data_IF_893508828624
#
_entry.id   IF_893508828624
#
_cell.length_a   1.000
_cell.length_b   1.000
_cell.length_c   1.000
_cell.angle_alpha   90.00
_cell.angle_beta   90.00
_cell.angle_gamma   90.00
#
_symmetry.space_group_name_H-M   'P 1'
#
loop_
_entity.id
_entity.type
_entity.pdbx_description
1 polymer ?
#
# COMPACT_ATOMS: atom_id res chain seq x y z
N UNK A 1 3.34 -5.41 -33.13
CA UNK A 1 3.75 -5.22 -32.15
C UNK A 1 4.86 -6.09 -31.49
N UNK A 2 5.67 -5.73 -31.00
CA UNK A 2 6.34 -7.20 -29.98
C UNK A 2 6.06 -7.45 -29.30
N UNK A 3 6.19 -8.98 -28.62
CA UNK A 3 5.85 -9.67 -27.56
C UNK A 3 5.42 -8.86 -26.40
N UNK A 4 6.70 -8.18 -25.90
CA UNK A 4 6.71 -7.32 -25.18
C UNK A 4 5.42 -5.72 -24.85
N UNK A 5 5.43 -5.35 -26.25
CA UNK A 5 4.35 -4.42 -25.87
C UNK A 5 2.29 -5.00 -25.97
N UNK A 6 2.74 -6.23 -26.70
CA UNK A 6 0.74 -6.93 -26.16
C UNK A 6 1.04 -7.68 -24.59
N UNK A 7 2.11 -7.74 -23.99
CA UNK A 7 1.63 -8.19 -22.85
C UNK A 7 2.02 -6.96 -21.94
N UNK A 8 2.46 -5.54 -21.97
CA UNK A 8 2.60 -4.34 -21.79
C UNK A 8 0.86 -3.68 -21.71
N UNK A 9 0.09 -3.94 -22.91
CA UNK A 9 -0.98 -3.03 -23.45
C UNK A 9 -1.75 -4.27 -22.66
N UNK A 10 -2.08 -5.63 -22.95
CA UNK A 10 -2.82 -6.95 -22.03
C UNK A 10 -2.51 -6.18 -20.45
N UNK A 11 -1.40 -6.09 -19.51
CA UNK A 11 -1.50 -5.75 -18.67
C UNK A 11 -2.42 -4.19 -18.04
N UNK A 12 -2.13 -3.38 -18.77
CA UNK A 12 -2.69 -2.57 -18.90
C UNK A 12 -4.44 -1.97 -18.46
N UNK A 13 -4.57 -3.02 -20.02
CA UNK A 13 -6.06 -3.09 -20.37
C UNK A 13 -6.88 -4.14 -19.01
N UNK A 14 -6.06 -5.40 -18.42
CA UNK A 14 -6.43 -5.96 -17.23
C UNK A 14 -6.56 -4.55 -16.07
N UNK A 15 -5.70 -3.82 -15.83
CA UNK A 15 -6.01 -2.93 -14.33
C UNK A 15 -7.02 -2.01 -14.68
N UNK A 16 -7.03 -1.52 -15.54
CA UNK A 16 -7.99 -0.72 -16.37
C UNK A 16 -9.48 -1.61 -16.31
N UNK A 17 -9.69 -2.82 -16.43
CA UNK A 17 -10.82 -3.74 -16.37
C UNK A 17 -11.38 -4.17 -14.83
N UNK A 18 -10.34 -4.00 -13.96
CA UNK A 18 -10.48 -4.34 -12.19
C UNK A 18 -10.73 -3.29 -12.41
N UNK A 19 -10.45 -1.48 -12.66
CA UNK A 19 -10.36 -0.54 -11.94
C UNK A 19 -12.06 0.31 -12.26
N UNK A 20 -12.61 -0.20 -13.27
CA UNK A 20 -14.08 0.03 -13.54
C UNK A 20 -14.58 -0.89 -13.04
N UNK A 21 -14.46 -2.31 -12.70
CA UNK A 21 -15.23 -3.44 -12.40
C UNK A 21 -15.65 -2.98 -10.79
N UNK A 22 -14.15 -2.66 -10.37
CA UNK A 22 -13.87 -1.99 -8.79
C UNK A 22 -15.08 -0.91 -8.52
N UNK A 23 -15.25 0.14 -9.35
CA UNK A 23 -16.07 1.40 -9.10
C UNK A 23 -17.32 1.41 -8.56
N UNK A 24 -17.85 -0.06 -9.42
CA UNK A 24 -19.49 -0.30 -8.98
C UNK A 24 -19.40 -0.54 -7.18
N UNK A 25 -18.51 -0.48 -6.43
CA UNK A 25 -18.31 -1.26 -5.36
C UNK A 25 -18.15 0.50 -4.34
N UNK A 26 -18.32 1.49 -5.01
CA UNK A 26 -17.90 2.79 -4.07
C UNK A 26 -18.91 3.37 -4.52
N UNK A 27 -19.74 3.55 -3.26
CA UNK A 27 -21.45 4.25 -3.07
C UNK A 27 -20.89 4.71 -2.31
N UNK A 28 -20.04 4.99 -1.22
CA UNK A 28 -20.07 5.61 0.07
C UNK A 28 -18.64 6.18 -0.12
N UNK A 29 -18.15 7.34 0.77
CA UNK A 29 -16.57 8.11 1.24
C UNK A 29 -15.90 6.69 1.90
N UNK A 30 -16.54 6.26 2.79
CA UNK A 30 -16.16 5.31 3.65
C UNK A 30 -15.79 3.82 2.70
N UNK A 31 -16.59 3.64 1.71
CA UNK A 31 -16.46 2.58 0.61
C UNK A 31 -14.74 3.04 -0.22
N UNK A 32 -14.81 4.59 -0.90
CA UNK A 32 -13.82 4.35 -1.41
C UNK A 32 -12.33 4.90 -0.63
N UNK A 33 -12.67 5.26 0.65
CA UNK A 33 -11.12 5.43 1.08
C UNK A 33 -10.82 4.14 2.22
N UNK A 34 -11.46 3.32 2.66
CA UNK A 34 -11.70 2.20 4.02
C UNK A 34 -11.88 1.14 3.26
N UNK A 35 -12.55 1.04 2.15
CA UNK A 35 -13.41 -0.34 0.91
C UNK A 35 -14.57 -0.64 2.27
N UNK A 36 -15.21 0.34 2.73
CA UNK A 36 -16.12 -0.12 3.76
C UNK A 36 -16.39 -0.63 5.02
N UNK A 37 -14.34 -0.96 5.69
CA UNK A 37 -14.38 -1.57 6.70
C UNK A 37 -13.94 -2.76 6.27
N UNK A 38 -13.97 -3.62 5.48
CA UNK A 38 -14.26 -5.00 5.08
C UNK A 38 -12.91 -5.99 4.74
N UNK A 39 -11.74 -4.80 4.24
CA UNK A 39 -10.42 -5.37 4.25
C UNK A 39 -10.30 -6.52 5.11
N UNK A 40 -9.55 -7.67 4.70
CA UNK A 40 -8.86 -8.37 6.13
C UNK A 40 -7.77 -7.76 5.95
N UNK A 41 -6.76 -8.37 7.18
CA UNK A 41 -5.39 -8.02 7.35
C UNK A 41 -4.31 -7.98 6.68
N UNK A 42 -4.50 -9.17 5.92
CA UNK A 42 -3.47 -9.67 4.47
C UNK A 42 -3.92 -9.07 3.31
N UNK A 43 -5.23 -8.24 2.88
CA UNK A 43 -5.49 -7.69 1.72
C UNK A 43 -5.14 -6.22 1.98
N UNK A 44 -5.15 -5.73 3.33
CA UNK A 44 -4.56 -4.00 3.53
C UNK A 44 -3.10 -4.36 3.60
N UNK A 45 -2.35 -5.28 4.07
CA UNK A 45 -0.59 -5.62 4.13
C UNK A 45 -0.20 -5.44 3.13
N UNK A 46 -1.01 -6.40 1.99
CA UNK A 46 -0.51 -6.13 0.69
C UNK A 46 -0.87 -5.13 0.06
N UNK A 47 -1.62 -4.65 0.11
CA UNK A 47 -2.43 -3.23 -0.53
C UNK A 47 -1.34 -2.17 -0.39
N UNK A 48 -0.90 -1.72 1.41
CA UNK A 48 -0.06 -0.84 1.85
C UNK A 48 1.39 -1.18 1.24
N UNK A 49 2.09 -2.07 0.87
CA UNK A 49 3.25 -2.65 0.64
C UNK A 49 3.39 -2.12 -0.86
N UNK A 50 2.12 -2.46 -1.42
CA UNK A 50 2.01 -2.30 -3.17
C UNK A 50 2.65 -0.92 -3.12
N UNK A 51 1.38 -0.03 -2.04
CA UNK A 51 1.23 1.49 -2.39
C UNK A 51 3.04 2.03 -2.10
N UNK A 52 3.46 1.46 -1.23
CA UNK A 52 4.66 2.06 -0.70
C UNK A 52 5.81 1.48 -1.44
N UNK A 53 6.11 0.30 -2.53
CA UNK A 53 7.55 -0.16 -3.14
C UNK A 53 7.39 -0.07 -4.40
N UNK A 54 6.95 0.80 -4.89
CA UNK A 54 6.87 1.71 -6.04
C UNK A 54 7.95 1.72 -6.51
N UNK A 55 8.51 3.00 -6.44
CA UNK A 55 9.59 3.23 -7.34
C UNK A 55 11.19 3.07 -6.28
N UNK A 56 10.90 2.88 -4.97
CA UNK A 56 11.90 3.52 -3.79
C UNK A 56 12.21 1.66 -4.03
N UNK A 57 12.13 0.24 -4.10
CA UNK A 57 12.55 -0.15 -4.27
C UNK A 57 12.86 -1.00 -5.70
N UNK A 58 12.49 -1.04 -6.22
CA UNK A 58 12.80 -0.45 -8.00
C UNK A 58 13.94 -0.08 -8.53
N UNK A 59 13.99 1.31 -7.79
CA UNK A 59 15.30 2.00 -8.68
C UNK A 59 16.03 2.49 -6.97
N UNK A 60 15.48 3.57 -6.64
CA UNK A 60 16.59 3.48 -5.16
C UNK A 60 17.05 3.11 -4.58
N UNK A 61 16.89 1.68 -3.99
CA UNK A 61 17.32 0.58 -3.61
C UNK A 61 18.50 -0.28 -4.30
N UNK A 62 18.16 -0.71 -5.23
CA UNK A 62 19.45 -0.83 -6.03
C UNK A 62 20.49 -0.13 -6.47
N UNK A 63 20.06 1.15 -6.96
CA UNK A 63 21.30 2.71 -6.97
C UNK A 63 21.71 2.78 -5.72
N UNK A 64 21.16 3.01 -4.47
CA UNK A 64 21.83 3.12 -2.94
C UNK A 64 22.76 2.03 -3.30
N UNK A 65 22.61 0.83 -3.00
CA UNK A 65 23.20 -0.40 -3.06
C UNK A 65 24.50 -0.80 -4.05
N UNK A 66 24.61 -0.40 -5.15
CA UNK A 66 25.44 0.24 -6.32
C UNK A 66 26.46 0.95 -5.60
N UNK A 67 25.78 2.09 -4.90
CA UNK A 67 26.57 3.21 -4.31
C UNK A 67 27.54 3.02 -3.34
N UNK A 68 26.50 2.27 -2.00
CA UNK A 68 27.39 2.22 -1.19
C UNK A 68 27.53 0.93 -0.62
N UNK A 69 27.25 0.06 -1.75
CA UNK A 69 27.61 -1.22 -0.86
C UNK A 69 26.65 -2.36 0.00
N UNK A 70 27.32 -3.14 0.25
CA UNK A 70 26.93 -3.78 1.36
C UNK A 70 26.24 -2.81 2.64
N UNK A 71 27.16 -1.94 2.77
CA UNK A 71 26.28 -0.73 4.01
C UNK A 71 24.50 -0.64 3.59
N UNK A 72 24.27 -0.65 2.22
CA UNK A 72 23.04 -0.35 2.57
C UNK A 72 22.01 -1.38 3.10
N UNK A 73 22.20 -2.78 3.31
CA UNK A 73 21.61 -3.62 4.01
C UNK A 73 21.25 -3.39 5.31
N UNK A 74 21.57 -2.08 6.09
CA UNK A 74 20.98 -1.49 7.11
C UNK A 74 19.68 -1.20 6.64
N UNK A 75 19.92 -0.23 6.17
CA UNK A 75 18.33 0.25 5.32
C UNK A 75 17.07 -0.49 5.19
N UNK A 76 17.81 -1.74 4.73
CA UNK A 76 16.74 -3.04 4.08
C UNK A 76 16.32 -3.84 5.80
N UNK A 77 17.18 -3.81 6.33
CA UNK A 77 16.51 -4.63 7.61
C UNK A 77 15.96 -3.35 8.88
N UNK A 78 16.23 -2.07 9.02
CA UNK A 78 15.77 -1.39 9.26
C UNK A 78 13.92 -0.88 8.50
N UNK A 79 14.01 -1.27 7.84
CA UNK A 79 12.16 -0.90 6.78
C UNK A 79 11.59 -2.16 7.35
N UNK A 80 12.54 -3.45 7.51
CA UNK A 80 11.37 -4.47 7.57
C UNK A 80 11.12 -4.63 8.96
N UNK A 81 12.24 -4.28 10.41
CA UNK A 81 11.92 -4.05 11.41
C UNK A 81 10.72 -3.31 11.05
N UNK A 82 10.93 -2.11 11.26
CA UNK A 82 10.15 -0.38 11.43
C UNK A 82 8.77 -1.04 10.72
N UNK A 83 7.89 -1.54 9.54
CA UNK A 83 7.38 -2.23 9.08
C UNK A 83 6.32 -3.41 9.74
N UNK A 84 7.53 -3.97 10.70
CA UNK A 84 7.00 -5.01 11.57
C UNK A 84 6.54 -4.38 12.69
N UNK A 85 6.84 -3.81 13.04
CA UNK A 85 6.64 -2.54 14.55
C UNK A 85 5.35 -1.99 14.54
N UNK A 86 5.25 -1.09 12.93
CA UNK A 86 4.01 -0.21 12.64
C UNK A 86 2.76 -1.27 12.69
N UNK A 87 2.64 -2.67 12.59
CA UNK A 87 1.58 -3.76 12.44
C UNK A 87 1.31 -3.84 13.56
N UNK A 88 2.51 -4.08 14.61
CA UNK A 88 2.28 -4.61 15.44
C UNK A 88 1.51 -3.66 16.43
N UNK A 89 2.43 -2.74 16.19
CA UNK A 89 2.32 -1.40 17.82
C UNK A 89 1.26 -0.82 17.31
N UNK A 90 0.88 0.16 16.35
CA UNK A 90 0.25 0.97 15.57
C UNK A 90 -0.88 0.70 14.93
N UNK A 91 -1.18 -0.47 13.92
CA UNK A 91 -1.71 -0.55 13.23
C UNK A 91 -3.15 -1.15 13.37
N UNK A 92 -3.57 -1.90 14.39
CA UNK A 92 -4.32 -2.57 15.28
C UNK A 92 -4.95 -1.52 15.71
N UNK A 93 -4.33 -0.78 17.02
CA UNK A 93 -5.19 0.07 17.87
C UNK A 93 -5.45 1.46 17.40
N UNK A 94 -4.67 2.12 15.59
CA UNK A 94 -5.62 2.86 14.94
C UNK A 94 -6.37 2.51 14.12
N UNK A 95 -6.24 1.21 13.80
CA UNK A 95 -8.20 0.41 13.24
C UNK A 95 -9.04 0.31 14.27
N UNK A 96 -8.79 0.23 15.52
CA UNK A 96 -9.69 0.00 16.78
C UNK A 96 -10.56 1.77 17.03
N UNK A 97 -9.18 2.53 17.02
CA UNK A 97 -10.00 3.90 17.42
C UNK A 97 -10.27 4.81 16.07
N UNK A 98 -9.79 5.02 15.08
CA UNK A 98 -10.61 5.12 14.20
C UNK A 98 -11.72 4.76 13.72
N UNK A 99 -12.42 3.38 14.08
CA UNK A 99 -13.92 2.81 14.26
C UNK A 99 -14.47 3.63 15.20
N UNK A 100 -14.00 3.37 16.61
CA UNK A 100 -14.37 3.90 17.64
C UNK A 100 -15.34 5.73 17.39
N UNK A 101 -13.97 6.70 16.93
CA UNK A 101 -14.53 7.49 16.35
C UNK A 101 -14.98 8.12 15.28
N UNK A 102 -15.53 7.16 14.52
CA UNK A 102 -16.17 7.10 12.87
C UNK A 102 -15.35 7.85 11.96
N UNK A 103 -14.14 8.04 11.92
CA UNK A 103 -13.07 9.01 11.05
C UNK A 103 -12.46 8.42 10.18
N UNK A 104 -12.26 9.01 8.47
CA UNK A 104 -12.18 8.16 7.86
C UNK A 104 -10.51 8.66 7.22
N UNK A 105 -9.37 9.67 7.85
CA UNK A 105 -8.86 9.67 7.41
C UNK A 105 -7.59 9.55 8.68
N UNK A 106 -6.40 10.46 9.24
CA UNK A 106 -5.55 10.35 10.06
C UNK A 106 -5.30 12.00 10.62
N UNK A 107 -5.45 13.00 10.32
CA UNK A 107 -5.64 14.44 10.41
C UNK A 107 -7.21 14.35 10.86
N UNK A 108 -7.92 13.86 10.65
CA UNK A 108 -9.31 13.56 11.40
C UNK A 108 -9.66 12.94 12.31
N UNK A 109 -8.59 12.00 12.93
CA UNK A 109 -8.25 11.10 13.88
C UNK A 109 -8.01 11.92 14.86
N UNK A 110 -6.77 12.98 14.40
CA UNK A 110 -6.19 13.81 15.78
C UNK A 110 -6.62 14.90 15.86
N UNK A 111 -7.79 15.62 15.13
CA UNK A 111 -8.27 16.72 16.04
C UNK A 111 -9.22 16.48 16.67
N UNK A 112 -9.90 15.59 16.71
CA UNK A 112 -10.97 15.04 17.74
C UNK A 112 -10.00 14.26 19.21
#
# INVERSE_FOLDING_TARGET
MNLIGIIFVFYILFLLGVGVWAFRFNKTQEDYLLAGRRLGPWTTAFSERASGESAWLLLALPGAAISVGLGESWAVLGIILGIIFSWFLIAERLRIETKKYNTLTIPEYLHR
#
